data_IF_606212409742
#
_entry.id   IF_606212409742
#
_cell.length_a   1.000
_cell.length_b   1.000
_cell.length_c   1.000
_cell.angle_alpha   90.00
_cell.angle_beta   90.00
_cell.angle_gamma   90.00
#
_symmetry.space_group_name_H-M   'P 1'
#
loop_
_entity.id
_entity.type
_entity.pdbx_description
1 polymer ?
2 non-polymer ?
3 water ?
#
# COMPACT_ATOMS: atom_id res chain seq x y z
N UNK A 5 13.14 -33.78 4.61
CA UNK A 5 11.91 -34.06 5.41
C UNK A 5 11.34 -32.77 5.98
N UNK A 6 11.87 -32.36 7.13
CA UNK A 6 11.43 -31.13 7.79
C UNK A 6 12.57 -30.11 7.78
N UNK A 7 13.43 -30.20 6.77
CA UNK A 7 14.56 -29.31 6.62
C UNK A 7 14.68 -28.89 5.16
N UNK A 8 13.54 -28.76 4.50
CA UNK A 8 13.48 -28.39 3.09
C UNK A 8 14.08 -27.03 2.78
N UNK A 9 14.17 -26.14 3.76
CA UNK A 9 14.73 -24.82 3.53
C UNK A 9 16.17 -24.90 3.05
N UNK A 10 16.84 -25.98 3.40
CA UNK A 10 18.23 -26.18 3.00
C UNK A 10 18.37 -26.47 1.50
N UNK A 11 17.36 -27.12 0.93
CA UNK A 11 17.37 -27.47 -0.48
C UNK A 11 16.62 -26.50 -1.38
N UNK A 12 16.53 -25.24 -0.97
CA UNK A 12 15.83 -24.24 -1.77
C UNK A 12 16.37 -22.84 -1.49
N UNK A 13 16.28 -21.98 -2.50
CA UNK A 13 16.76 -20.60 -2.36
C UNK A 13 15.86 -19.82 -1.42
N UNK A 14 16.45 -18.93 -0.59
CA UNK A 14 15.70 -18.13 0.36
C UNK A 14 14.48 -17.45 -0.27
N UNK A 15 14.66 -16.87 -1.44
CA UNK A 15 13.59 -16.17 -2.14
C UNK A 15 12.38 -17.05 -2.42
N UNK A 16 12.59 -18.37 -2.43
CA UNK A 16 11.48 -19.29 -2.69
C UNK A 16 10.95 -19.98 -1.43
N UNK A 17 11.52 -19.64 -0.28
CA UNK A 17 11.07 -20.25 0.97
C UNK A 17 9.62 -19.96 1.31
N UNK A 18 8.95 -20.96 1.88
CA UNK A 18 7.57 -20.80 2.31
C UNK A 18 7.69 -20.26 3.73
N UNK A 19 6.56 -19.92 4.35
CA UNK A 19 6.59 -19.42 5.72
C UNK A 19 7.22 -20.47 6.63
N UNK A 20 6.82 -21.73 6.46
CA UNK A 20 7.38 -22.79 7.29
C UNK A 20 8.89 -22.91 7.13
N UNK A 21 9.38 -22.74 5.90
CA UNK A 21 10.81 -22.83 5.67
C UNK A 21 11.58 -21.68 6.30
N UNK A 22 10.95 -20.50 6.34
CA UNK A 22 11.58 -19.33 6.96
C UNK A 22 11.77 -19.66 8.44
N UNK A 23 10.72 -20.20 9.05
CA UNK A 23 10.75 -20.58 10.46
C UNK A 23 11.83 -21.64 10.67
N UNK A 24 11.92 -22.59 9.74
CA UNK A 24 12.92 -23.64 9.80
C UNK A 24 14.31 -23.02 9.87
N UNK A 25 14.56 -22.06 9.00
CA UNK A 25 15.85 -21.37 8.95
C UNK A 25 16.16 -20.69 10.28
N UNK A 26 15.20 -19.94 10.79
CA UNK A 26 15.37 -19.22 12.06
C UNK A 26 15.62 -20.19 13.22
N UNK A 27 14.75 -21.18 13.37
CA UNK A 27 14.88 -22.17 14.45
C UNK A 27 16.24 -22.85 14.46
N UNK A 28 16.64 -23.40 13.32
CA UNK A 28 17.90 -24.11 13.21
C UNK A 28 19.15 -23.27 13.42
N UNK A 29 19.06 -21.96 13.23
CA UNK A 29 20.23 -21.09 13.40
C UNK A 29 20.28 -20.32 14.70
N UNK A 30 19.19 -20.33 15.46
CA UNK A 30 19.15 -19.62 16.74
C UNK A 30 17.96 -20.10 17.56
N UNK A 31 18.21 -21.06 18.44
CA UNK A 31 17.18 -21.64 19.29
C UNK A 31 16.40 -20.59 20.08
N UNK A 32 17.07 -19.52 20.49
CA UNK A 32 16.43 -18.47 21.28
C UNK A 32 15.33 -17.74 20.51
N UNK A 33 15.29 -17.94 19.20
CA UNK A 33 14.28 -17.28 18.37
C UNK A 33 13.11 -18.19 18.02
N UNK A 34 13.22 -19.46 18.37
CA UNK A 34 12.18 -20.43 18.08
C UNK A 34 10.80 -20.02 18.59
N UNK A 35 10.78 -19.33 19.72
CA UNK A 35 9.53 -18.88 20.33
C UNK A 35 8.72 -17.93 19.44
N UNK A 36 9.40 -17.24 18.53
CA UNK A 36 8.74 -16.28 17.66
C UNK A 36 8.18 -16.89 16.38
N UNK A 37 8.24 -18.21 16.27
CA UNK A 37 7.74 -18.88 15.08
C UNK A 37 6.34 -18.45 14.66
N UNK A 38 5.41 -18.45 15.60
CA UNK A 38 4.04 -18.08 15.29
C UNK A 38 3.89 -16.65 14.78
N UNK A 39 4.86 -15.80 15.09
CA UNK A 39 4.81 -14.41 14.61
C UNK A 39 4.95 -14.39 13.11
N UNK A 40 5.87 -15.21 12.60
CA UNK A 40 6.08 -15.26 11.16
C UNK A 40 4.88 -15.85 10.44
N UNK A 41 4.17 -16.75 11.13
CA UNK A 41 2.97 -17.34 10.54
C UNK A 41 1.87 -16.28 10.53
N UNK A 42 1.67 -15.64 11.68
CA UNK A 42 0.64 -14.63 11.82
C UNK A 42 0.80 -13.47 10.83
N UNK A 43 2.03 -13.01 10.66
CA UNK A 43 2.29 -11.89 9.76
C UNK A 43 2.62 -12.33 8.34
N UNK A 44 2.48 -13.63 8.09
CA UNK A 44 2.68 -14.24 6.78
C UNK A 44 4.01 -13.89 6.12
N UNK A 45 5.10 -14.16 6.85
CA UNK A 45 6.43 -13.87 6.36
C UNK A 45 7.05 -15.07 5.65
N UNK A 46 6.93 -15.10 4.32
CA UNK A 46 7.56 -16.18 3.58
C UNK A 46 8.95 -15.68 3.18
N UNK A 47 9.63 -16.42 2.32
CA UNK A 47 10.97 -16.02 1.90
C UNK A 47 11.04 -14.64 1.25
N UNK A 48 10.16 -14.39 0.30
CA UNK A 48 10.15 -13.10 -0.39
C UNK A 48 9.95 -11.95 0.60
N UNK A 49 9.05 -12.15 1.56
CA UNK A 49 8.78 -11.12 2.56
C UNK A 49 9.98 -10.94 3.49
N UNK A 50 10.59 -12.05 3.88
CA UNK A 50 11.74 -12.03 4.79
C UNK A 50 12.86 -11.13 4.26
N UNK A 51 13.09 -11.18 2.96
CA UNK A 51 14.14 -10.38 2.34
C UNK A 51 13.82 -8.89 2.25
N UNK A 52 12.59 -8.51 2.58
CA UNK A 52 12.18 -7.11 2.53
C UNK A 52 12.03 -6.54 3.93
N UNK A 53 12.10 -7.41 4.92
CA UNK A 53 11.94 -7.04 6.32
C UNK A 53 13.15 -6.31 6.91
N UNK A 54 12.91 -5.41 7.86
CA UNK A 54 13.98 -4.72 8.56
C UNK A 54 13.59 -4.63 10.03
N UNK A 55 14.54 -4.29 10.88
CA UNK A 55 14.29 -4.21 12.32
C UNK A 55 13.14 -3.31 12.73
N UNK A 56 13.05 -2.12 12.14
CA UNK A 56 11.99 -1.21 12.50
C UNK A 56 10.61 -1.80 12.24
N UNK A 57 10.46 -2.49 11.12
CA UNK A 57 9.19 -3.13 10.76
C UNK A 57 8.83 -4.21 11.77
N UNK A 58 9.81 -5.03 12.10
CA UNK A 58 9.59 -6.12 13.05
C UNK A 58 9.12 -5.59 14.39
N UNK A 59 9.69 -4.48 14.83
CA UNK A 59 9.31 -3.90 16.10
C UNK A 59 7.94 -3.22 16.02
N UNK A 60 7.75 -2.44 14.97
CA UNK A 60 6.49 -1.71 14.80
C UNK A 60 5.27 -2.57 14.48
N UNK A 61 5.43 -3.52 13.57
CA UNK A 61 4.30 -4.35 13.17
C UNK A 61 4.23 -5.76 13.73
N UNK A 62 5.36 -6.35 14.07
CA UNK A 62 5.35 -7.71 14.59
C UNK A 62 5.45 -7.80 16.11
N UNK A 63 5.58 -6.65 16.75
CA UNK A 63 5.67 -6.62 18.21
C UNK A 63 6.94 -7.20 18.80
N UNK A 64 7.96 -7.37 17.98
CA UNK A 64 9.24 -7.91 18.43
C UNK A 64 10.04 -6.85 19.18
N UNK A 65 10.75 -7.25 20.22
CA UNK A 65 11.59 -6.32 20.97
C UNK A 65 12.86 -6.09 20.14
N UNK A 66 13.62 -5.04 20.47
CA UNK A 66 14.82 -4.71 19.73
C UNK A 66 15.83 -5.86 19.62
N UNK A 67 16.11 -6.53 20.74
CA UNK A 67 17.06 -7.62 20.73
C UNK A 67 16.74 -8.69 19.70
N UNK A 68 15.57 -9.32 19.79
CA UNK A 68 15.15 -10.36 18.84
C UNK A 68 15.15 -9.85 17.40
N UNK A 69 14.67 -8.61 17.21
CA UNK A 69 14.63 -8.03 15.88
C UNK A 69 16.02 -7.92 15.28
N UNK A 70 17.00 -7.52 16.09
CA UNK A 70 18.37 -7.40 15.61
C UNK A 70 18.96 -8.77 15.28
N UNK A 71 18.63 -9.76 16.11
CA UNK A 71 19.12 -11.11 15.90
C UNK A 71 18.52 -11.71 14.62
N UNK A 72 17.25 -11.45 14.38
CA UNK A 72 16.61 -11.96 13.17
C UNK A 72 17.22 -11.25 11.96
N UNK A 73 17.40 -9.94 12.08
CA UNK A 73 18.00 -9.14 11.02
C UNK A 73 19.37 -9.71 10.64
N UNK A 74 20.12 -10.12 11.65
CA UNK A 74 21.45 -10.69 11.42
C UNK A 74 21.35 -11.99 10.61
N UNK A 75 20.34 -12.81 10.91
CA UNK A 75 20.17 -14.06 10.20
C UNK A 75 19.77 -13.80 8.75
N UNK A 76 19.00 -12.74 8.53
CA UNK A 76 18.57 -12.39 7.18
C UNK A 76 19.76 -11.89 6.37
N UNK A 77 20.68 -11.20 7.03
CA UNK A 77 21.87 -10.68 6.35
C UNK A 77 22.74 -11.81 5.80
N UNK A 78 22.74 -12.94 6.48
CA UNK A 78 23.55 -14.09 6.05
C UNK A 78 23.03 -14.67 4.73
N UNK A 79 21.73 -14.52 4.49
CA UNK A 79 21.13 -15.01 3.25
C UNK A 79 20.76 -13.81 2.38
N UNK A 80 21.43 -12.69 2.65
CA UNK A 80 21.22 -11.44 1.93
C UNK A 80 19.92 -10.76 2.32
N UNK B 13 1.79 1.95 -19.71
CA UNK B 13 2.53 2.52 -18.53
C UNK B 13 1.67 2.33 -17.27
N UNK B 14 2.32 1.96 -16.15
CA UNK B 14 1.63 1.74 -14.87
C UNK B 14 0.58 2.79 -14.54
N UNK B 15 0.94 4.05 -14.70
CA UNK B 15 0.03 5.16 -14.40
C UNK B 15 -1.29 5.02 -15.18
N UNK B 16 -1.24 4.29 -16.29
CA UNK B 16 -2.44 4.11 -17.11
C UNK B 16 -3.16 2.79 -16.89
N UNK B 17 -2.59 1.91 -16.06
CA UNK B 17 -3.22 0.62 -15.81
C UNK B 17 -4.59 0.69 -15.15
N UNK B 18 -5.47 -0.22 -15.56
CA UNK B 18 -6.80 -0.31 -14.98
C UNK B 18 -6.65 -1.22 -13.77
N UNK B 19 -7.72 -1.39 -12.99
CA UNK B 19 -7.68 -2.25 -11.82
C UNK B 19 -7.31 -3.68 -12.22
N UNK B 20 -7.94 -4.19 -13.27
CA UNK B 20 -7.66 -5.56 -13.70
C UNK B 20 -6.23 -5.73 -14.17
N UNK B 21 -5.66 -4.69 -14.78
CA UNK B 21 -4.29 -4.77 -15.26
C UNK B 21 -3.31 -4.79 -14.09
N UNK B 22 -3.67 -4.10 -13.00
CA UNK B 22 -2.83 -4.07 -11.81
C UNK B 22 -2.83 -5.49 -11.21
N UNK B 23 -4.01 -6.08 -11.13
CA UNK B 23 -4.14 -7.43 -10.58
C UNK B 23 -3.34 -8.42 -11.45
N UNK B 24 -3.51 -8.31 -12.76
CA UNK B 24 -2.78 -9.20 -13.66
C UNK B 24 -1.28 -9.06 -13.44
N UNK B 25 -0.80 -7.82 -13.31
CA UNK B 25 0.63 -7.59 -13.08
C UNK B 25 1.11 -8.26 -11.79
N UNK B 26 0.35 -8.07 -10.71
CA UNK B 26 0.70 -8.64 -9.42
C UNK B 26 0.66 -10.17 -9.39
N UNK B 27 -0.48 -10.74 -9.82
CA UNK B 27 -0.66 -12.19 -9.83
C UNK B 27 0.32 -12.97 -10.68
N UNK B 28 0.51 -12.50 -11.90
CA UNK B 28 1.41 -13.16 -12.84
C UNK B 28 2.85 -13.18 -12.36
N UNK B 29 3.24 -12.16 -11.61
CA UNK B 29 4.61 -12.07 -11.11
C UNK B 29 4.84 -12.76 -9.77
N UNK B 30 3.76 -13.00 -9.01
CA UNK B 30 3.87 -13.68 -7.72
C UNK B 30 2.56 -14.42 -7.45
N UNK B 31 2.53 -15.70 -7.76
CA UNK B 31 1.33 -16.51 -7.60
C UNK B 31 0.74 -16.50 -6.18
N UNK B 32 1.60 -16.34 -5.18
CA UNK B 32 1.14 -16.33 -3.79
C UNK B 32 0.30 -15.09 -3.48
N UNK B 33 0.27 -14.13 -4.39
CA UNK B 33 -0.52 -12.93 -4.18
C UNK B 33 -1.89 -12.98 -4.86
N UNK B 34 -2.13 -14.00 -5.67
CA UNK B 34 -3.42 -14.12 -6.37
C UNK B 34 -4.59 -14.13 -5.40
N UNK B 35 -4.39 -14.71 -4.23
CA UNK B 35 -5.44 -14.78 -3.22
C UNK B 35 -5.89 -13.38 -2.78
N UNK B 36 -5.04 -12.38 -3.01
CA UNK B 36 -5.35 -11.01 -2.62
C UNK B 36 -5.82 -10.14 -3.78
N UNK B 37 -5.85 -10.71 -4.98
CA UNK B 37 -6.28 -9.94 -6.15
C UNK B 37 -7.63 -9.27 -5.99
N UNK B 38 -8.58 -9.97 -5.38
CA UNK B 38 -9.92 -9.43 -5.19
C UNK B 38 -9.92 -8.17 -4.32
N UNK B 39 -8.92 -8.02 -3.45
CA UNK B 39 -8.85 -6.84 -2.59
C UNK B 39 -8.62 -5.59 -3.44
N UNK B 40 -7.92 -5.73 -4.56
CA UNK B 40 -7.67 -4.58 -5.43
C UNK B 40 -8.95 -4.17 -6.13
N UNK B 41 -9.85 -5.12 -6.35
CA UNK B 41 -11.13 -4.81 -6.98
C UNK B 41 -11.98 -4.08 -5.95
N UNK B 42 -12.06 -4.64 -4.75
CA UNK B 42 -12.86 -4.07 -3.66
C UNK B 42 -12.46 -2.65 -3.29
N UNK B 43 -11.16 -2.38 -3.26
CA UNK B 43 -10.68 -1.06 -2.89
C UNK B 43 -10.40 -0.17 -4.09
N UNK B 44 -10.80 -0.65 -5.26
CA UNK B 44 -10.64 0.06 -6.54
C UNK B 44 -9.24 0.62 -6.75
N UNK B 45 -8.26 -0.26 -6.70
CA UNK B 45 -6.87 0.16 -6.89
C UNK B 45 -6.45 0.02 -8.35
N UNK B 46 -6.47 1.13 -9.09
CA UNK B 46 -6.03 1.12 -10.48
C UNK B 46 -4.57 1.51 -10.46
N UNK B 47 -3.97 1.70 -11.63
CA UNK B 47 -2.57 2.07 -11.71
C UNK B 47 -2.20 3.35 -10.97
N UNK B 48 -2.99 4.40 -11.13
CA UNK B 48 -2.69 5.65 -10.44
C UNK B 48 -2.70 5.46 -8.92
N UNK B 49 -3.67 4.70 -8.43
CA UNK B 49 -3.77 4.45 -7.00
C UNK B 49 -2.63 3.54 -6.53
N UNK B 50 -2.28 2.56 -7.34
CA UNK B 50 -1.20 1.63 -7.01
C UNK B 50 0.10 2.38 -6.71
N UNK B 51 0.40 3.38 -7.53
CA UNK B 51 1.62 4.16 -7.36
C UNK B 51 1.64 5.03 -6.11
N UNK B 52 0.49 5.16 -5.44
CA UNK B 52 0.43 5.97 -4.22
C UNK B 52 0.31 5.11 -2.97
N UNK B 53 0.18 3.81 -3.16
CA UNK B 53 0.03 2.88 -2.06
C UNK B 53 1.36 2.58 -1.36
N UNK B 54 1.31 2.34 -0.05
CA UNK B 54 2.50 1.95 0.70
C UNK B 54 2.08 0.81 1.64
N UNK B 55 3.05 0.17 2.29
CA UNK B 55 2.74 -0.95 3.17
C UNK B 55 1.80 -0.64 4.32
N UNK B 56 1.98 0.51 4.97
CA UNK B 56 1.12 0.87 6.08
C UNK B 56 -0.34 0.98 5.65
N UNK B 57 -0.57 1.59 4.48
CA UNK B 57 -1.93 1.74 3.97
C UNK B 57 -2.56 0.39 3.67
N UNK B 58 -1.80 -0.50 3.04
CA UNK B 58 -2.30 -1.82 2.70
C UNK B 58 -2.69 -2.59 3.96
N UNK B 59 -1.88 -2.47 4.99
CA UNK B 59 -2.17 -3.17 6.24
C UNK B 59 -3.35 -2.52 6.96
N UNK B 60 -3.37 -1.20 7.02
CA UNK B 60 -4.43 -0.49 7.72
C UNK B 60 -5.78 -0.51 7.03
N UNK B 61 -5.80 -0.30 5.71
CA UNK B 61 -7.08 -0.23 5.00
C UNK B 61 -7.50 -1.44 4.16
N UNK B 62 -6.54 -2.25 3.73
CA UNK B 62 -6.89 -3.42 2.93
C UNK B 62 -6.85 -4.73 3.72
N UNK B 63 -6.49 -4.64 4.99
CA UNK B 63 -6.44 -5.82 5.83
C UNK B 63 -5.34 -6.82 5.50
N UNK B 64 -4.35 -6.39 4.74
CA UNK B 64 -3.25 -7.27 4.38
C UNK B 64 -2.25 -7.38 5.52
N UNK B 65 -1.62 -8.54 5.67
CA UNK B 65 -0.62 -8.73 6.70
C UNK B 65 0.69 -8.15 6.17
N UNK B 66 1.66 -7.95 7.06
CA UNK B 66 2.95 -7.38 6.67
C UNK B 66 3.63 -8.07 5.49
N UNK B 67 3.68 -9.41 5.53
CA UNK B 67 4.32 -10.16 4.46
C UNK B 67 3.82 -9.78 3.07
N UNK B 68 2.53 -9.98 2.80
CA UNK B 68 1.92 -9.68 1.50
C UNK B 68 2.11 -8.20 1.13
N UNK B 69 1.97 -7.32 2.13
CA UNK B 69 2.12 -5.89 1.88
C UNK B 69 3.53 -5.61 1.37
N UNK B 70 4.54 -6.20 2.01
CA UNK B 70 5.92 -6.00 1.59
C UNK B 70 6.18 -6.52 0.18
N UNK B 71 5.63 -7.69 -0.13
CA UNK B 71 5.81 -8.30 -1.44
C UNK B 71 5.14 -7.47 -2.53
N UNK B 72 4.00 -6.87 -2.21
CA UNK B 72 3.30 -6.04 -3.17
C UNK B 72 4.10 -4.76 -3.36
N UNK B 73 4.59 -4.21 -2.25
CA UNK B 73 5.41 -3.00 -2.27
C UNK B 73 6.60 -3.22 -3.20
N UNK B 74 7.23 -4.38 -3.06
CA UNK B 74 8.39 -4.72 -3.87
C UNK B 74 8.07 -4.79 -5.36
N UNK B 75 6.92 -5.36 -5.71
CA UNK B 75 6.52 -5.43 -7.11
C UNK B 75 6.27 -4.04 -7.68
N UNK B 76 5.74 -3.15 -6.86
CA UNK B 76 5.46 -1.79 -7.29
C UNK B 76 6.77 -1.04 -7.55
N UNK B 77 7.76 -1.29 -6.70
CA UNK B 77 9.07 -0.64 -6.84
C UNK B 77 9.72 -0.99 -8.17
N UNK B 78 9.41 -2.16 -8.69
CA UNK B 78 9.99 -2.61 -9.96
C UNK B 78 9.43 -1.86 -11.17
N UNK B 79 8.30 -1.18 -10.98
CA UNK B 79 7.70 -0.41 -12.07
C UNK B 79 7.54 1.04 -11.62
N UNK B 80 8.34 1.42 -10.62
CA UNK B 80 8.32 2.76 -10.04
C UNK B 80 7.04 3.01 -9.26
N UNK C 3 -19.02 34.67 -13.75
CA UNK C 3 -17.67 34.65 -14.40
C UNK C 3 -17.84 34.00 -15.75
N UNK C 4 -17.50 34.74 -16.80
CA UNK C 4 -17.65 34.30 -18.19
C UNK C 4 -16.64 33.28 -18.75
N UNK C 5 -15.40 33.29 -18.25
CA UNK C 5 -14.39 32.35 -18.72
C UNK C 5 -14.36 31.09 -17.88
N UNK C 6 -14.40 29.93 -18.54
CA UNK C 6 -14.39 28.63 -17.86
C UNK C 6 -13.12 28.43 -17.04
N UNK C 7 -13.17 27.48 -16.11
CA UNK C 7 -12.04 27.14 -15.26
C UNK C 7 -11.43 28.28 -14.46
N UNK C 8 -12.28 28.99 -13.72
CA UNK C 8 -11.80 30.10 -12.90
C UNK C 8 -10.79 29.63 -11.84
N UNK C 9 -10.80 28.34 -11.50
CA UNK C 9 -9.85 27.84 -10.50
C UNK C 9 -8.41 28.07 -10.93
N UNK C 10 -8.19 28.16 -12.24
CA UNK C 10 -6.85 28.39 -12.76
C UNK C 10 -6.38 29.81 -12.48
N UNK C 11 -7.31 30.69 -12.15
CA UNK C 11 -6.97 32.09 -11.91
C UNK C 11 -7.09 32.56 -10.45
N UNK C 12 -7.10 31.59 -9.54
CA UNK C 12 -7.19 31.89 -8.11
C UNK C 12 -6.32 30.92 -7.34
N UNK C 13 -5.86 31.35 -6.17
CA UNK C 13 -5.03 30.49 -5.33
C UNK C 13 -5.93 29.39 -4.76
N UNK C 14 -5.39 28.17 -4.62
CA UNK C 14 -6.18 27.05 -4.09
C UNK C 14 -6.89 27.38 -2.77
N UNK C 15 -6.19 28.09 -1.88
CA UNK C 15 -6.79 28.43 -0.59
C UNK C 15 -8.04 29.28 -0.74
N UNK C 16 -8.18 29.97 -1.89
CA UNK C 16 -9.35 30.81 -2.14
C UNK C 16 -10.43 30.14 -2.97
N UNK C 17 -10.18 28.92 -3.44
CA UNK C 17 -11.16 28.23 -4.27
C UNK C 17 -12.50 28.01 -3.60
N UNK C 18 -13.56 28.13 -4.41
CA UNK C 18 -14.91 27.89 -3.96
C UNK C 18 -15.07 26.38 -4.10
N UNK C 19 -16.20 25.86 -3.65
CA UNK C 19 -16.47 24.43 -3.79
C UNK C 19 -16.46 24.05 -5.27
N UNK C 20 -17.11 24.86 -6.10
CA UNK C 20 -17.17 24.57 -7.53
C UNK C 20 -15.79 24.60 -8.20
N UNK C 21 -14.89 25.45 -7.71
CA UNK C 21 -13.55 25.53 -8.28
C UNK C 21 -12.73 24.31 -7.88
N UNK C 22 -12.98 23.78 -6.68
CA UNK C 22 -12.29 22.57 -6.25
C UNK C 22 -12.70 21.47 -7.23
N UNK C 23 -13.99 21.42 -7.54
CA UNK C 23 -14.52 20.42 -8.46
C UNK C 23 -13.93 20.62 -9.87
N UNK C 24 -13.80 21.87 -10.30
CA UNK C 24 -13.21 22.17 -11.61
C UNK C 24 -11.80 21.57 -11.66
N UNK C 25 -11.05 21.79 -10.58
CA UNK C 25 -9.69 21.29 -10.48
C UNK C 25 -9.63 19.78 -10.64
N UNK C 26 -10.49 19.07 -9.91
CA UNK C 26 -10.54 17.62 -10.00
C UNK C 26 -10.86 17.18 -11.44
N UNK C 27 -11.92 17.74 -12.01
CA UNK C 27 -12.33 17.39 -13.37
C UNK C 27 -11.29 17.67 -14.45
N UNK C 28 -10.53 18.74 -14.26
CA UNK C 28 -9.52 19.15 -15.23
C UNK C 28 -8.25 18.31 -15.16
N UNK C 29 -8.05 17.59 -14.06
CA UNK C 29 -6.85 16.79 -13.91
C UNK C 29 -7.01 15.28 -13.88
N UNK C 30 -8.23 14.81 -13.68
CA UNK C 30 -8.48 13.37 -13.67
C UNK C 30 -9.93 13.07 -13.96
N UNK C 31 -10.21 12.73 -15.21
CA UNK C 31 -11.57 12.41 -15.65
C UNK C 31 -12.20 11.26 -14.88
N UNK C 32 -11.39 10.33 -14.41
CA UNK C 32 -11.90 9.18 -13.67
C UNK C 32 -12.40 9.56 -12.28
N UNK C 33 -12.16 10.80 -11.85
CA UNK C 33 -12.60 11.26 -10.54
C UNK C 33 -13.79 12.20 -10.62
N UNK C 34 -14.16 12.61 -11.84
CA UNK C 34 -15.28 13.53 -12.01
C UNK C 34 -16.57 13.03 -11.36
N UNK C 35 -16.76 11.71 -11.38
CA UNK C 35 -17.95 11.09 -10.79
C UNK C 35 -18.06 11.37 -9.28
N UNK C 36 -16.92 11.68 -8.65
CA UNK C 36 -16.90 11.95 -7.20
C UNK C 36 -16.96 13.44 -6.87
N UNK C 37 -16.88 14.28 -7.89
CA UNK C 37 -16.91 15.71 -7.67
C UNK C 37 -18.04 16.18 -6.77
N UNK C 38 -19.23 15.64 -6.97
CA UNK C 38 -20.38 16.04 -6.18
C UNK C 38 -20.23 15.81 -4.69
N UNK C 39 -19.36 14.88 -4.30
CA UNK C 39 -19.15 14.61 -2.87
C UNK C 39 -18.60 15.88 -2.23
N UNK C 40 -17.93 16.70 -3.03
CA UNK C 40 -17.36 17.92 -2.49
C UNK C 40 -18.45 18.96 -2.24
N UNK C 41 -19.57 18.85 -2.97
CA UNK C 41 -20.68 19.76 -2.73
C UNK C 41 -21.36 19.27 -1.46
N UNK C 42 -21.62 17.97 -1.42
CA UNK C 42 -22.28 17.32 -0.28
C UNK C 42 -21.60 17.64 1.06
N UNK C 43 -20.28 17.52 1.07
CA UNK C 43 -19.51 17.75 2.29
C UNK C 43 -18.94 19.16 2.39
N UNK C 44 -19.41 20.04 1.51
CA UNK C 44 -19.01 21.44 1.49
C UNK C 44 -17.50 21.64 1.61
N UNK C 45 -16.77 21.04 0.67
CA UNK C 45 -15.33 21.13 0.65
C UNK C 45 -14.83 22.22 -0.32
N UNK C 46 -14.50 23.38 0.22
CA UNK C 46 -13.97 24.45 -0.62
C UNK C 46 -12.44 24.35 -0.56
N UNK C 47 -11.76 25.34 -1.12
CA UNK C 47 -10.30 25.31 -1.14
C UNK C 47 -9.65 25.21 0.24
N UNK C 48 -10.13 26.00 1.19
CA UNK C 48 -9.58 25.98 2.54
C UNK C 48 -9.72 24.60 3.18
N UNK C 49 -10.88 23.97 2.98
CA UNK C 49 -11.12 22.63 3.53
C UNK C 49 -10.30 21.58 2.78
N UNK C 50 -10.20 21.73 1.47
CA UNK C 50 -9.44 20.79 0.65
C UNK C 50 -8.00 20.66 1.14
N UNK C 51 -7.42 21.78 1.53
CA UNK C 51 -6.04 21.80 2.01
C UNK C 51 -5.86 21.16 3.38
N UNK C 52 -6.97 20.78 4.01
CA UNK C 52 -6.92 20.16 5.35
C UNK C 52 -7.35 18.70 5.28
N UNK C 53 -7.83 18.30 4.11
CA UNK C 53 -8.32 16.94 3.88
C UNK C 53 -7.20 15.91 3.71
N UNK C 54 -7.45 14.69 4.17
CA UNK C 54 -6.49 13.61 3.98
C UNK C 54 -7.25 12.35 3.58
N UNK C 55 -6.54 11.31 3.17
CA UNK C 55 -7.17 10.08 2.72
C UNK C 55 -8.08 9.41 3.74
N UNK C 56 -7.65 9.37 4.99
CA UNK C 56 -8.46 8.73 6.02
C UNK C 56 -9.81 9.42 6.17
N UNK C 57 -9.82 10.74 6.11
CA UNK C 57 -11.06 11.50 6.22
C UNK C 57 -11.99 11.22 5.05
N UNK C 58 -11.42 11.19 3.84
CA UNK C 58 -12.21 10.92 2.65
C UNK C 58 -12.88 9.55 2.72
N UNK C 59 -12.18 8.57 3.26
CA UNK C 59 -12.72 7.23 3.38
C UNK C 59 -13.73 7.11 4.52
N UNK C 60 -13.39 7.67 5.67
CA UNK C 60 -14.28 7.59 6.82
C UNK C 60 -15.54 8.44 6.74
N UNK C 61 -15.41 9.68 6.28
CA UNK C 61 -16.56 10.58 6.22
C UNK C 61 -17.21 10.78 4.86
N UNK C 62 -16.43 10.68 3.79
CA UNK C 62 -16.99 10.89 2.46
C UNK C 62 -17.36 9.60 1.73
N UNK C 63 -17.08 8.46 2.35
CA UNK C 63 -17.42 7.18 1.75
C UNK C 63 -16.64 6.81 0.51
N UNK C 64 -15.48 7.43 0.32
CA UNK C 64 -14.66 7.13 -0.85
C UNK C 64 -13.83 5.89 -0.60
N UNK C 65 -13.62 5.10 -1.65
CA UNK C 65 -12.81 3.89 -1.55
C UNK C 65 -11.35 4.34 -1.50
N UNK C 66 -10.47 3.43 -1.07
CA UNK C 66 -9.05 3.73 -0.95
C UNK C 66 -8.41 4.25 -2.25
N UNK C 67 -8.70 3.59 -3.36
CA UNK C 67 -8.12 4.02 -4.64
C UNK C 67 -8.44 5.46 -4.98
N UNK C 68 -9.74 5.81 -5.07
CA UNK C 68 -10.15 7.18 -5.38
C UNK C 68 -9.58 8.17 -4.38
N UNK C 69 -9.57 7.79 -3.10
CA UNK C 69 -9.05 8.68 -2.06
C UNK C 69 -7.58 9.01 -2.30
N UNK C 70 -6.78 8.00 -2.63
CA UNK C 70 -5.35 8.22 -2.89
C UNK C 70 -5.12 9.10 -4.11
N UNK C 71 -5.95 8.92 -5.14
CA UNK C 71 -5.84 9.70 -6.37
C UNK C 71 -6.20 11.16 -6.11
N UNK C 72 -7.21 11.39 -5.28
CA UNK C 72 -7.60 12.76 -4.96
C UNK C 72 -6.49 13.36 -4.08
N UNK C 73 -5.99 12.58 -3.15
CA UNK C 73 -4.92 13.03 -2.27
C UNK C 73 -3.72 13.52 -3.10
N UNK C 74 -3.40 12.78 -4.16
CA UNK C 74 -2.27 13.14 -5.02
C UNK C 74 -2.50 14.49 -5.73
N UNK C 75 -3.74 14.75 -6.12
CA UNK C 75 -4.06 16.01 -6.80
C UNK C 75 -3.89 17.17 -5.82
N UNK C 76 -4.30 16.96 -4.57
CA UNK C 76 -4.17 17.99 -3.54
C UNK C 76 -2.69 18.25 -3.25
N UNK C 77 -1.89 17.18 -3.30
CA UNK C 77 -0.46 17.28 -3.05
C UNK C 77 0.20 18.26 -4.01
N UNK C 78 -0.35 18.36 -5.22
CA UNK C 78 0.21 19.24 -6.24
C UNK C 78 -0.10 20.73 -6.05
N UNK C 79 -1.09 21.06 -5.23
CA UNK C 79 -1.45 22.45 -5.01
C UNK C 79 -1.49 22.85 -3.53
N UNK C 80 -0.86 22.05 -2.68
CA UNK C 80 -0.85 22.36 -1.25
C UNK C 80 0.55 22.73 -0.76
X LIG D 1 18.35 -6.73 6.38
X LIG D 1 17.26 -5.95 7.10
X LIG D 1 19.63 -6.13 6.43
X LIG D 1 16.68 -6.72 8.64
X LIG E 1 6.35 1.82 -2.80
X LIG E 1 5.43 1.76 -1.59
X LIG E 1 7.72 1.99 -2.47
X LIG E 1 4.55 0.19 -1.42
X LIG F 1 -2.41 15.25 1.11
X LIG F 1 -3.38 14.42 1.91
X LIG F 1 -1.14 15.40 1.73
X LIG F 1 -4.91 14.03 1.01
#
# INVERSE_FOLDING_TARGET
MEKTRANSHLRSQPIDWTIEEVIQYIESNDNSLAVHGDLFRKHEIDGKALLRLNSEMMMKYMGLKLGPALKICNLVNKVNGRDHHHHHH
MEKTRANSHLRSQPIDWTIEEVIQYIESNDNSLAVHGDLFRKHEIDGKALLRLNSEMMMKYMGLKLGPALKICNLVNKVNGRDHHHHHH
MEKTRANSHLRSQPIDWTIEEVIQYIESNDNSLAVHGDLFRKHEIDGKALLRLNSEMMMKYMGLKLGPALKICNLVNKVNGRDHHHHHH
BME C1 C2 O1 S2
BME C1 C2 O1 S2
BME C1 C2 O1 S2
#
